data_IF_762999300913
#
_entry.id   IF_762999300913
#
_cell.length_a   1.000
_cell.length_b   1.000
_cell.length_c   1.000
_cell.angle_alpha   90.00
_cell.angle_beta   90.00
_cell.angle_gamma   90.00
#
_symmetry.space_group_name_H-M   'P 1'
#
loop_
_entity.id
_entity.type
_entity.pdbx_description
1 polymer ?
#
# COMPACT_ATOMS: atom_id res chain seq x y z
N UNK A 1 -7.43 -3.95 -2.60
CA UNK A 1 -6.92 -2.76 -2.78
C UNK A 1 -5.47 -3.03 -3.53
N UNK A 2 -5.03 -2.07 -4.35
CA UNK A 2 -4.47 -1.91 -5.28
C UNK A 2 -2.97 -1.58 -4.76
N UNK A 3 -1.67 -1.76 -5.41
CA UNK A 3 -0.70 -1.46 -5.62
C UNK A 3 0.00 -1.01 -7.27
N UNK A 4 1.00 0.30 -7.51
CA UNK A 4 1.22 -0.27 -8.42
C UNK A 4 2.21 0.79 -8.64
N UNK A 5 3.26 0.12 -9.69
CA UNK A 5 4.63 1.19 -9.56
C UNK A 5 5.42 0.20 -10.71
N UNK A 6 6.94 0.47 -10.84
CA UNK A 6 7.94 -0.04 -11.76
C UNK A 6 9.23 -0.48 -11.00
N UNK A 7 8.94 -1.00 -9.70
CA UNK A 7 9.75 -1.79 -8.86
C UNK A 7 10.17 -3.46 -10.11
N UNK A 8 10.99 -4.15 -9.23
CA UNK A 8 11.68 -5.49 -9.63
C UNK A 8 10.04 -6.48 -9.84
N UNK A 9 10.04 -6.79 -10.64
CA UNK A 9 9.49 -7.90 -10.74
C UNK A 9 9.60 -9.44 -10.62
N UNK A 10 9.05 -10.51 -10.39
CA UNK A 10 9.70 -11.62 -10.32
C UNK A 10 10.44 -12.38 -11.06
N UNK A 11 11.17 -11.66 -12.19
CA UNK A 11 11.82 -11.59 -12.93
C UNK A 11 13.68 -10.89 -12.08
N UNK A 12 13.71 -10.35 -11.33
CA UNK A 12 14.36 -9.66 -10.57
C UNK A 12 15.01 -8.47 -10.90
N UNK A 13 13.79 -7.52 -11.87
CA UNK A 13 14.39 -6.41 -12.91
C UNK A 13 13.31 -5.78 -12.76
N UNK A 14 13.61 -4.33 -12.80
CA UNK A 14 12.45 -3.38 -13.02
C UNK A 14 11.86 -3.28 -14.08
N UNK A 15 10.90 -3.27 -13.63
CA UNK A 15 10.04 -2.98 -15.14
C UNK A 15 10.09 -1.54 -16.08
N UNK A 16 9.85 -1.47 -16.93
CA UNK A 16 9.53 -0.21 -18.36
C UNK A 16 7.94 -0.21 -18.28
N UNK A 17 7.15 -0.73 -17.73
CA UNK A 17 5.59 -1.08 -18.09
C UNK A 17 5.12 -0.67 -16.18
N UNK A 18 4.35 0.00 -16.16
CA UNK A 18 3.11 0.05 -15.13
C UNK A 18 3.24 -1.12 -14.74
N UNK A 19 3.15 -1.66 -13.74
CA UNK A 19 2.73 -2.97 -13.40
C UNK A 19 1.56 -2.65 -12.06
N UNK A 20 0.69 -3.89 -11.72
CA UNK A 20 -0.17 -3.50 -10.21
C UNK A 20 -0.48 -4.54 -10.25
N UNK A 21 -0.60 -4.85 -8.57
CA UNK A 21 -1.02 -5.70 -8.12
C UNK A 21 -2.13 -5.68 -6.42
N UNK A 22 -3.32 -6.47 -7.10
CA UNK A 22 -4.25 -7.10 -5.75
C UNK A 22 -3.44 -6.90 -4.68
N UNK A 23 -3.78 -6.35 -3.60
CA UNK A 23 -3.53 -6.93 -2.21
C UNK A 23 -4.44 -6.83 -0.89
N UNK A 24 -4.46 -7.85 0.03
CA UNK A 24 -5.78 -7.71 0.99
C UNK A 24 -4.77 -7.41 2.52
N UNK A 25 -5.80 -6.34 3.26
CA UNK A 25 -4.91 -6.20 4.68
C UNK A 25 -4.72 -6.84 5.69
N UNK A 26 -4.00 -7.03 6.02
CA UNK A 26 -3.85 -8.03 7.14
C UNK A 26 -3.41 -6.84 8.63
N UNK A 27 -3.86 -7.75 9.69
CA UNK A 27 -3.69 -7.24 11.38
C UNK A 27 -2.20 -6.77 11.49
N UNK A 28 -1.38 -6.06 12.12
CA UNK A 28 -0.70 -5.14 12.71
C UNK A 28 0.35 -6.27 13.13
N UNK A 29 -0.39 -7.12 14.34
CA UNK A 29 -0.15 -8.35 15.03
C UNK A 29 0.40 -9.90 14.30
N UNK A 30 -0.19 -9.61 12.93
CA UNK A 30 -0.11 -10.86 11.96
C UNK A 30 1.04 -10.05 11.19
N UNK A 31 1.11 -9.35 10.69
CA UNK A 31 2.17 -8.74 10.01
C UNK A 31 3.43 -8.61 10.30
N UNK A 32 3.34 -8.80 12.15
CA UNK A 32 4.71 -8.63 13.30
C UNK A 32 5.07 -9.69 13.44
N UNK A 33 3.67 -11.08 12.91
CA UNK A 33 4.43 -12.36 13.57
C UNK A 33 5.25 -12.73 12.47
N UNK A 34 4.69 -12.65 11.66
CA UNK A 34 5.35 -13.29 10.09
C UNK A 34 6.79 -12.33 9.86
N UNK A 35 7.37 -11.31 10.28
CA UNK A 35 8.54 -10.86 10.81
C UNK A 35 9.74 -11.60 11.30
N UNK A 36 8.33 -11.91 12.73
CA UNK A 36 9.65 -12.58 13.83
C UNK A 36 9.85 -13.98 13.30
N UNK A 37 8.84 -14.59 12.68
CA UNK A 37 8.97 -15.70 11.92
C UNK A 37 10.75 -16.00 11.38
N UNK A 38 11.17 -14.95 10.65
CA UNK A 38 12.28 -14.91 10.18
C UNK A 38 13.44 -14.31 11.00
N UNK A 39 13.22 -13.63 12.14
CA UNK A 39 14.23 -13.12 13.51
C UNK A 39 13.88 -11.55 13.00
N UNK A 40 13.46 -11.20 12.07
CA UNK A 40 13.19 -9.51 11.85
C UNK A 40 12.30 -9.27 12.59
N UNK A 41 13.11 -8.40 14.36
CA UNK A 41 12.24 -7.09 14.94
C UNK A 41 11.59 -5.93 14.00
N UNK A 42 10.53 -5.79 14.19
CA UNK A 42 9.75 -4.49 13.45
C UNK A 42 8.63 -4.48 14.70
N UNK A 43 8.46 -2.66 14.90
CA UNK A 43 8.06 -2.25 15.39
C UNK A 43 6.93 -1.38 14.77
N UNK A 44 5.16 -1.73 15.00
CA UNK A 44 4.01 -0.89 14.18
C UNK A 44 3.16 -0.71 15.44
N UNK A 45 2.67 0.26 14.94
CA UNK A 45 1.86 0.62 15.52
C UNK A 45 0.90 1.49 14.70
N UNK A 46 -0.04 2.60 15.40
CA UNK A 46 -1.33 2.94 14.90
C UNK A 46 -1.16 3.63 13.06
N UNK A 47 -0.04 4.35 12.50
CA UNK A 47 0.74 5.20 11.87
C UNK A 47 0.99 3.96 10.91
N UNK A 48 0.73 2.49 11.33
CA UNK A 48 1.47 1.76 9.76
C UNK A 48 -0.37 0.70 9.14
N UNK A 49 0.14 0.12 7.86
CA UNK A 49 -1.15 -0.62 7.07
C UNK A 49 0.00 -1.69 7.25
N UNK A 50 -0.53 -2.52 7.66
CA UNK A 50 0.19 -3.84 6.24
C UNK A 50 -0.97 -4.77 5.34
N UNK A 51 -0.49 -4.85 4.02
CA UNK A 51 -0.94 -6.01 3.25
C UNK A 51 -0.18 -6.84 2.44
N UNK A 52 -1.04 -7.89 1.98
CA UNK A 52 -0.13 -8.67 1.16
C UNK A 52 -1.51 -9.41 -0.14
N UNK A 53 -0.68 -9.64 -1.12
CA UNK A 53 -1.72 -10.10 -2.69
C UNK A 53 -1.27 -11.79 -2.05
N UNK A 54 -1.95 -12.46 -2.98
CA UNK A 54 -2.23 -13.86 -3.08
C UNK A 54 -1.02 -14.48 -3.52
N UNK A 55 -0.33 -15.19 -3.51
CA UNK A 55 0.67 -16.08 -3.73
C UNK A 55 1.83 -15.38 -3.96
N UNK A 56 2.09 -14.53 -2.67
CA UNK A 56 3.25 -13.47 -2.51
C UNK A 56 3.47 -12.41 -3.41
N UNK A 57 2.27 -12.12 -4.33
CA UNK A 57 2.25 -10.65 -4.71
C UNK A 57 2.63 -9.68 -3.90
N UNK A 58 3.14 -8.80 -4.32
CA UNK A 58 3.73 -7.91 -2.99
C UNK A 58 4.16 -6.43 -3.79
N UNK A 59 4.45 -5.43 -3.10
CA UNK A 59 5.40 -4.34 -3.75
C UNK A 59 6.87 -5.06 -3.62
N UNK A 60 8.01 -4.58 -4.19
CA UNK A 60 9.03 -5.06 -4.28
C UNK A 60 10.30 -3.37 -4.46
N UNK A 61 11.38 -3.88 -4.43
CA UNK A 61 12.34 -2.60 -4.45
C UNK A 61 12.11 -1.95 -5.99
N UNK A 62 12.12 -0.59 -5.59
CA UNK A 62 11.58 0.21 -6.54
C UNK A 62 10.64 1.00 -6.29
N UNK A 63 9.35 0.27 -5.79
CA UNK A 63 7.91 1.05 -5.56
C UNK A 63 7.68 1.84 -4.42
N UNK A 64 8.53 1.73 -3.55
CA UNK A 64 8.99 2.65 -2.48
C UNK A 64 8.43 4.01 -2.90
N UNK A 65 7.57 4.50 -1.76
CA UNK A 65 6.60 5.56 -2.20
C UNK A 65 5.52 5.61 -2.67
N UNK A 66 5.36 4.80 -3.59
CA UNK A 66 4.09 4.41 -4.11
C UNK A 66 2.90 4.38 -3.81
N UNK A 67 1.52 4.56 -4.10
CA UNK A 67 0.46 4.65 -3.51
C UNK A 67 -0.32 3.20 -3.17
N UNK A 68 -0.38 2.78 -2.17
CA UNK A 68 -1.76 1.70 -1.54
C UNK A 68 -2.93 2.61 -2.20
N UNK A 69 -3.79 1.61 -2.76
CA UNK A 69 -5.03 2.48 -3.26
C UNK A 69 -6.19 1.68 -3.25
N UNK A 70 -7.50 2.17 -3.24
CA UNK A 70 -9.01 1.90 -2.92
C UNK A 70 -9.76 2.58 -3.70
N UNK A 71 -10.97 1.69 -4.77
CA UNK A 71 -12.16 2.58 -5.56
C UNK A 71 -12.68 2.78 -4.33
N UNK A 72 -13.05 3.85 -3.93
CA UNK A 72 -14.54 4.26 -3.36
C UNK A 72 -15.54 5.06 -4.19
N UNK A 73 -16.90 4.76 -4.02
CA UNK A 73 -17.80 5.37 -4.68
C UNK A 73 -18.22 6.73 -3.93
N UNK A 74 -17.98 7.83 -4.46
CA UNK A 74 -18.56 9.12 -4.04
C UNK A 74 -19.83 9.82 -4.56
N UNK A 75 -20.45 10.61 -3.92
CA UNK A 75 -21.51 11.18 -4.56
C UNK A 75 -21.15 12.80 -5.48
N UNK A 76 -21.29 13.11 -6.04
CA UNK A 76 -20.54 14.00 -6.66
C UNK A 76 -21.78 14.67 -7.12
N UNK A 77 -21.81 16.10 -6.49
CA UNK A 77 -22.89 17.06 -7.01
C UNK A 77 -22.73 18.57 -7.66
N UNK A 78 -23.31 18.32 -8.77
CA UNK A 78 -22.85 19.46 -9.89
C UNK A 78 -24.79 20.32 -9.84
N UNK A 79 -24.69 21.11 -9.39
CA UNK A 79 -26.06 21.84 -9.13
C UNK A 79 -26.85 20.96 -8.66
N UNK A 80 -28.07 20.43 -8.93
CA UNK A 80 -29.69 19.77 -8.75
C UNK A 80 -28.88 18.55 -9.13
N UNK A 81 -28.09 17.95 -9.89
CA UNK A 81 -27.97 16.75 -10.63
C UNK A 81 -26.57 16.00 -9.73
N UNK A 82 -27.31 15.04 -9.16
CA UNK A 82 -26.36 13.57 -8.02
C UNK A 82 -26.26 12.65 -9.11
N UNK A 83 -24.71 12.72 -8.95
CA UNK A 83 -24.12 11.35 -9.35
C UNK A 83 -23.24 10.53 -8.50
N UNK A 84 -23.00 9.13 -8.75
CA UNK A 84 -22.16 8.11 -8.21
C UNK A 84 -20.54 8.32 -9.21
N UNK A 85 -19.77 8.27 -8.69
CA UNK A 85 -18.31 8.02 -9.17
C UNK A 85 -17.38 7.49 -8.04
N UNK A 86 -16.68 6.71 -8.88
CA UNK A 86 -15.51 5.29 -8.47
C UNK A 86 -14.81 6.51 -8.63
N UNK A 87 -13.89 6.43 -7.36
CA UNK A 87 -12.83 7.55 -6.87
C UNK A 87 -11.40 6.52 -6.82
N UNK A 88 -10.48 6.79 -6.84
CA UNK A 88 -9.57 6.03 -6.23
C UNK A 88 -8.50 6.62 -5.18
N UNK A 89 -9.07 6.47 -3.84
CA UNK A 89 -7.97 7.05 -2.62
C UNK A 89 -6.96 6.32 -1.88
N UNK A 90 -5.91 7.23 -1.96
CA UNK A 90 -5.13 6.32 -1.37
C UNK A 90 -4.77 6.32 0.10
N UNK A 91 -4.61 5.14 0.49
CA UNK A 91 -4.37 4.60 2.02
C UNK A 91 -3.45 4.33 2.48
N UNK A 92 -2.43 3.93 1.77
CA UNK A 92 -1.20 3.88 2.24
C UNK A 92 0.10 4.49 1.25
N UNK A 93 1.22 4.51 1.63
CA UNK A 93 2.46 4.64 1.12
C UNK A 93 3.40 3.78 1.39
N UNK A 94 3.73 2.64 0.23
CA UNK A 94 4.94 1.81 0.78
C UNK A 94 6.38 2.22 1.11
N UNK A 95 6.45 1.85 2.29
CA UNK A 95 7.41 1.88 3.04
C UNK A 95 8.62 0.99 3.18
N UNK A 96 7.97 -0.69 3.67
CA UNK A 96 9.51 -1.74 3.38
C UNK A 96 8.65 -2.87 3.35
N UNK A 97 9.03 -4.01 3.14
CA UNK A 97 8.79 -5.09 3.51
C UNK A 97 9.99 -6.49 3.07
N UNK A 98 9.53 -7.09 2.25
CA UNK A 98 10.75 -8.32 1.43
C UNK A 98 11.23 -7.53 0.42
N UNK A 99 12.71 -7.69 0.11
CA UNK A 99 13.27 -7.40 -0.93
C UNK A 99 14.19 -8.19 -1.97
N UNK A 100 13.20 -9.74 -1.62
CA UNK A 100 13.45 -10.44 -2.41
C UNK A 100 12.47 -10.45 -3.92
N UNK A 101 11.51 -10.45 -3.49
CA UNK A 101 10.47 -10.28 -4.14
C UNK A 101 10.04 -11.64 -4.82
N UNK A 102 10.48 -12.70 -4.09
CA UNK A 102 9.87 -14.16 -4.23
C UNK A 102 8.37 -14.12 -3.61
N UNK A 103 8.17 -14.99 -4.72
CA UNK A 103 6.37 -15.78 -4.02
C UNK A 103 6.97 -16.22 -2.59
N UNK A 104 6.42 -16.22 -1.84
CA UNK A 104 5.98 -16.42 -0.20
C UNK A 104 6.14 -15.46 0.61
N UNK A 105 6.86 -13.91 -0.08
CA UNK A 105 7.47 -12.88 0.81
C UNK A 105 6.60 -12.11 2.02
N UNK A 106 7.53 -11.92 2.86
CA UNK A 106 6.92 -10.68 4.20
C UNK A 106 5.94 -9.88 3.43
N UNK A 107 4.69 -9.52 4.19
CA UNK A 107 3.72 -8.85 4.47
C UNK A 107 4.27 -7.24 3.41
N UNK A 108 4.06 -6.74 2.90
CA UNK A 108 4.32 -4.93 3.03
C UNK A 108 3.58 -4.24 3.67
N UNK A 109 4.57 -2.82 4.24
CA UNK A 109 3.97 -2.47 5.62
C UNK A 109 4.35 -1.47 4.38
N UNK A 110 2.89 -0.26 5.10
CA UNK A 110 2.72 1.00 4.34
C UNK A 110 2.38 1.93 5.54
N UNK A 111 3.14 3.21 5.28
CA UNK A 111 2.16 4.45 6.10
C UNK A 111 1.11 4.76 6.15
N UNK A 112 0.18 4.53 6.99
CA UNK A 112 -1.39 4.89 6.73
C UNK A 112 -1.70 5.99 6.66
N UNK A 113 -1.78 6.62 5.81
CA UNK A 113 -2.03 7.95 4.88
C UNK A 113 -3.34 8.57 6.08
N UNK A 114 -3.99 7.96 6.18
CA UNK A 114 -5.32 8.28 7.33
C UNK A 114 -5.08 9.05 7.90
N UNK A 115 -3.66 8.44 9.34
CA UNK A 115 -3.04 9.15 10.55
C UNK A 115 -2.50 9.94 10.05
N UNK A 116 -1.87 10.60 8.73
CA UNK A 116 -1.26 11.72 8.92
C UNK A 116 -2.04 13.08 7.77
N UNK A 117 -3.52 12.71 8.02
CA UNK A 117 -4.17 13.89 7.32
C UNK A 117 -4.31 15.33 7.71
N UNK A 118 -4.31 15.59 9.15
CA UNK A 118 -4.18 16.62 9.67
C UNK A 118 -2.52 17.25 9.54
N UNK A 119 -1.73 16.31 9.23
CA UNK A 119 -0.49 16.84 9.25
C UNK A 119 -0.13 17.69 7.66
N UNK A 120 -0.85 16.62 6.82
CA UNK A 120 -1.06 16.83 5.23
C UNK A 120 -1.42 18.19 4.93
N UNK A 121 -3.22 18.37 5.74
CA UNK A 121 -3.88 19.64 5.31
C UNK A 121 -2.91 21.12 6.17
N UNK A 122 -2.59 20.40 7.34
CA UNK A 122 -1.54 21.46 7.97
C UNK A 122 -0.34 22.19 7.22
N UNK A 123 -0.22 21.52 6.14
CA UNK A 123 1.11 21.73 4.90
C UNK A 123 1.07 22.10 3.74
N UNK A 124 -0.51 21.56 3.16
CA UNK A 124 -1.01 21.82 1.88
C UNK A 124 -1.34 23.78 1.88
N UNK A 125 -1.49 23.91 3.09
CA UNK A 125 -2.71 25.77 3.35
C UNK A 125 -2.14 26.19 4.30
N UNK A 126 -0.74 25.85 4.63
CA UNK A 126 0.41 27.11 4.99
C UNK A 126 -0.06 28.13 4.14
#
# INVERSE_FOLDING_TARGET
MTIAGWGHTEKGTLSDKLMFAPVVLSSLRQCTNEFNKIKTKINLDDRHICASGKHGQNHCVGDSGGPLQFPKVVEIRNGSQISNQTVFVQHGIITFGDVTCETGSLPGVYTKVSYYIDWILYNMFK
#
